data_IF_364604853035
#
_entry.id   IF_364604853035
#
_cell.length_a   1.000
_cell.length_b   1.000
_cell.length_c   1.000
_cell.angle_alpha   90.00
_cell.angle_beta   90.00
_cell.angle_gamma   90.00
#
_symmetry.space_group_name_H-M   'P 1'
#
loop_
_entity.id
_entity.type
_entity.pdbx_description
1 polymer ?
#
# COMPACT_ATOMS: atom_id res chain seq x y z
N UNK A 1 24.28 -9.20 13.74
CA UNK A 1 23.08 -9.63 14.92
C UNK A 1 21.77 -9.30 13.48
N UNK A 2 20.87 -9.88 13.03
CA UNK A 2 19.89 -10.17 12.36
C UNK A 2 18.71 -9.10 13.44
N UNK A 3 18.60 -7.65 12.95
CA UNK A 3 17.58 -7.06 13.64
C UNK A 3 16.05 -7.53 13.76
N UNK A 4 15.91 -8.21 14.91
CA UNK A 4 14.12 -9.00 14.83
C UNK A 4 13.60 -8.07 14.02
N UNK A 5 12.45 -8.97 13.21
CA UNK A 5 11.48 -7.85 12.55
C UNK A 5 10.48 -6.79 13.33
N UNK A 6 10.52 -6.15 13.48
CA UNK A 6 9.16 -5.28 14.09
C UNK A 6 8.14 -5.89 13.77
N UNK A 7 7.75 -5.00 15.02
CA UNK A 7 5.92 -5.97 15.04
C UNK A 7 4.93 -5.24 13.70
N UNK A 8 4.04 -5.57 13.23
CA UNK A 8 2.94 -4.82 12.03
C UNK A 8 2.85 -3.69 12.48
N UNK A 9 2.35 -3.59 13.86
CA UNK A 9 1.99 -2.38 14.76
C UNK A 9 2.78 -1.04 15.00
N UNK A 10 3.28 -1.69 15.41
CA UNK A 10 5.12 -0.39 15.75
C UNK A 10 5.45 0.03 14.13
N UNK A 11 5.50 -0.72 12.92
CA UNK A 11 5.67 -0.39 11.61
C UNK A 11 4.53 0.66 11.41
N UNK A 12 3.58 0.21 11.31
CA UNK A 12 2.11 1.26 11.09
C UNK A 12 2.14 2.69 12.00
N UNK A 13 2.48 2.39 13.25
CA UNK A 13 2.44 3.58 14.19
C UNK A 13 3.92 4.48 13.80
N UNK A 14 5.28 3.84 13.60
CA UNK A 14 6.41 4.64 13.15
C UNK A 14 6.12 5.21 11.89
N UNK A 15 5.76 4.99 10.87
CA UNK A 15 5.18 5.70 9.59
C UNK A 15 3.83 6.71 9.78
N UNK A 16 2.75 5.98 10.78
CA UNK A 16 1.94 7.18 11.27
C UNK A 16 2.44 8.46 11.65
N UNK A 17 3.43 8.57 12.55
CA UNK A 17 4.18 9.31 13.60
C UNK A 17 4.84 10.35 12.81
N UNK A 18 5.51 9.80 11.55
CA UNK A 18 6.55 10.49 10.49
C UNK A 18 5.51 10.90 9.53
N UNK A 19 4.10 10.83 9.11
CA UNK A 19 3.64 11.57 8.42
C UNK A 19 3.10 12.49 9.24
N UNK A 20 2.28 12.13 10.25
CA UNK A 20 1.77 13.60 11.62
C UNK A 20 2.51 14.67 11.41
N UNK A 21 4.34 14.43 12.03
CA UNK A 21 5.76 15.46 12.04
C UNK A 21 5.64 16.08 10.41
N UNK A 22 5.48 15.17 9.66
CA UNK A 22 5.52 16.31 8.29
C UNK A 22 4.41 16.96 7.83
N UNK A 23 2.83 16.76 8.37
CA UNK A 23 1.36 17.99 8.40
C UNK A 23 2.38 19.27 9.37
N UNK A 24 2.34 18.30 10.39
CA UNK A 24 2.85 19.79 11.59
C UNK A 24 3.57 20.38 11.04
N UNK A 25 4.31 20.31 10.14
CA UNK A 25 5.36 21.45 9.73
C UNK A 25 4.96 22.08 8.59
N UNK A 26 3.73 21.66 8.12
CA UNK A 26 3.38 22.30 6.74
C UNK A 26 2.85 24.16 7.04
N UNK A 27 2.47 24.81 6.21
CA UNK A 27 1.92 26.39 6.05
C UNK A 27 0.44 26.06 5.91
N UNK A 28 -0.36 26.51 6.39
CA UNK A 28 -2.06 26.11 6.40
C UNK A 28 -2.09 26.74 4.84
N UNK A 29 -1.65 27.34 4.29
CA UNK A 29 -1.89 27.29 2.62
C UNK A 29 -1.72 26.39 1.78
N UNK A 30 -0.62 25.66 2.75
CA UNK A 30 -0.76 23.98 1.39
C UNK A 30 -1.56 22.84 1.63
N UNK A 31 -2.23 22.90 2.88
CA UNK A 31 -3.56 21.93 2.93
C UNK A 31 -4.46 22.35 2.09
N UNK A 32 -4.57 23.33 1.33
CA UNK A 32 -5.48 23.62 0.28
C UNK A 32 -4.78 23.12 -1.24
N UNK A 33 -4.03 23.15 -1.38
CA UNK A 33 -3.36 22.49 -2.69
C UNK A 33 -3.92 21.05 -2.61
N UNK A 34 -3.85 21.23 -4.48
CA UNK A 34 -3.78 19.74 -5.17
C UNK A 34 -2.70 19.06 -4.57
N UNK A 35 -3.09 17.51 -4.94
CA UNK A 35 -2.37 16.27 -4.93
C UNK A 35 -2.24 16.21 -6.10
N UNK A 36 -1.18 15.13 -6.05
CA UNK A 36 -0.94 13.88 -7.58
C UNK A 36 -2.36 13.07 -7.87
N UNK A 37 -3.25 13.02 -6.90
CA UNK A 37 -4.28 12.08 -7.00
C UNK A 37 -5.66 13.13 -7.44
N UNK A 38 -6.05 13.01 -8.49
CA UNK A 38 -6.95 13.91 -8.99
C UNK A 38 -8.00 14.40 -8.11
N UNK A 39 -8.40 15.53 -8.33
CA UNK A 39 -9.57 16.40 -7.23
C UNK A 39 -9.19 15.65 -5.98
N UNK A 40 -7.84 15.30 -5.09
CA UNK A 40 -7.58 15.86 -3.65
C UNK A 40 -7.09 16.63 -3.32
N UNK A 41 -7.24 17.23 -2.67
CA UNK A 41 -6.20 18.21 -2.06
C UNK A 41 -5.54 17.58 -0.52
N UNK A 42 -4.42 17.87 -0.36
CA UNK A 42 -3.78 17.76 0.92
C UNK A 42 -4.88 17.59 2.34
N UNK A 43 -5.46 18.61 2.74
CA UNK A 43 -6.56 18.13 3.65
C UNK A 43 -7.26 16.62 3.22
N UNK A 44 -7.69 16.76 2.33
CA UNK A 44 -8.64 15.48 1.72
C UNK A 44 -7.75 14.09 1.72
N UNK A 45 -6.73 14.29 1.39
CA UNK A 45 -5.58 12.87 1.89
C UNK A 45 -5.50 12.62 3.18
N UNK A 46 -5.25 13.78 3.73
CA UNK A 46 -5.09 13.47 5.24
C UNK A 46 -6.11 13.19 5.60
N UNK A 47 -7.53 13.72 5.25
CA UNK A 47 -8.93 12.77 5.63
C UNK A 47 -8.81 11.18 5.38
N UNK A 48 -8.46 11.11 4.43
CA UNK A 48 -8.27 9.77 3.68
C UNK A 48 -7.63 8.95 4.51
N UNK A 49 -6.46 9.49 5.26
CA UNK A 49 -5.43 8.65 6.32
C UNK A 49 -6.25 8.34 7.86
N UNK A 50 -7.50 9.68 7.98
CA UNK A 50 -8.08 9.37 9.38
C UNK A 50 -9.08 8.39 8.90
N UNK A 51 -9.58 8.46 7.71
CA UNK A 51 -11.02 7.39 7.33
C UNK A 51 -10.15 5.66 7.52
N UNK A 52 -8.96 5.81 7.04
CA UNK A 52 -8.01 4.24 6.83
C UNK A 52 -8.13 3.71 8.68
N UNK A 53 -7.55 4.42 9.33
CA UNK A 53 -7.32 4.47 10.42
C UNK A 53 -8.42 3.91 11.77
N UNK A 54 -9.57 5.12 11.31
CA UNK A 54 -10.91 5.16 12.05
C UNK A 54 -11.01 3.42 11.62
N UNK A 55 -11.19 2.90 10.16
CA UNK A 55 -11.76 1.95 9.39
C UNK A 55 -10.58 0.85 9.85
N UNK A 56 -9.85 0.92 10.61
CA UNK A 56 -8.80 0.08 11.18
C UNK A 56 -9.43 -0.27 12.85
N UNK A 57 -9.35 0.29 13.26
CA UNK A 57 -10.03 0.31 14.81
C UNK A 57 -11.62 -0.15 14.28
N UNK A 58 -12.41 0.06 13.32
CA UNK A 58 -13.80 -0.68 13.67
C UNK A 58 -13.58 -2.21 13.29
N UNK A 59 -12.57 -2.35 12.39
CA UNK A 59 -12.65 -3.98 12.48
C UNK A 59 -12.51 -4.54 13.06
N UNK A 60 -11.09 -4.17 13.87
CA UNK A 60 -10.54 -4.78 15.19
C UNK A 60 -11.71 -4.74 16.38
N UNK A 61 -13.24 -4.11 16.17
CA UNK A 61 -14.06 -4.05 17.04
C UNK A 61 -14.82 -5.41 16.94
N UNK A 62 -14.61 -6.44 15.18
CA UNK A 62 -15.37 -7.12 14.79
C UNK A 62 -14.92 -8.47 14.50
N UNK A 63 -14.73 -8.97 15.70
CA UNK A 63 -14.14 -9.93 15.49
C UNK A 63 -14.60 -11.32 14.90
N UNK A 64 -14.26 -12.68 14.13
CA UNK A 64 -15.05 -13.33 13.37
C UNK A 64 -14.94 -14.66 13.88
N UNK A 65 -15.39 -15.77 13.45
CA UNK A 65 -14.84 -17.02 13.16
C UNK A 65 -15.26 -17.82 11.72
N UNK A 66 -15.12 -16.56 10.57
CA UNK A 66 -15.09 -17.10 9.61
C UNK A 66 -13.82 -17.13 9.01
N UNK A 67 -13.79 -17.90 7.78
CA UNK A 67 -12.17 -18.72 7.36
C UNK A 67 -11.85 -17.45 6.86
N UNK A 68 -10.68 -16.61 7.29
CA UNK A 68 -9.71 -15.37 6.51
C UNK A 68 -9.67 -15.32 4.72
N UNK A 69 -10.26 -14.36 3.62
CA UNK A 69 -9.55 -14.14 2.48
C UNK A 69 -8.26 -13.93 2.96
N UNK A 70 -7.51 -14.70 1.60
CA UNK A 70 -6.18 -14.22 1.47
C UNK A 70 -5.90 -12.68 1.36
N UNK A 71 -5.00 -11.71 1.36
CA UNK A 71 -4.67 -10.60 1.32
C UNK A 71 -4.96 -10.23 -0.25
N UNK A 72 -4.07 -11.20 -1.09
CA UNK A 72 -4.51 -11.14 -2.55
C UNK A 72 -6.07 -11.05 -3.19
N UNK A 73 -6.98 -11.42 -2.54
CA UNK A 73 -7.71 -11.43 -2.40
C UNK A 73 -9.08 -10.29 -2.11
N UNK A 74 -8.51 -9.91 -0.84
CA UNK A 74 -9.50 -9.11 0.18
C UNK A 74 -8.95 -7.59 -1.05
N UNK A 75 -7.99 -7.25 -1.40
CA UNK A 75 -7.80 -5.85 -1.74
C UNK A 75 -8.48 -5.97 -3.41
N UNK A 76 -8.80 -6.82 -4.30
CA UNK A 76 -9.81 -7.04 -5.11
C UNK A 76 -10.66 -6.26 -4.87
N UNK A 77 -11.32 -6.17 -3.67
CA UNK A 77 -12.73 -5.29 -3.28
C UNK A 77 -12.27 -3.67 -2.81
N UNK A 78 -11.34 -3.00 -2.99
CA UNK A 78 -10.88 -1.63 -3.61
C UNK A 78 -11.58 -0.72 -4.35
N UNK A 79 -10.93 -1.67 -5.47
CA UNK A 79 -11.61 -0.67 -6.59
C UNK A 79 -13.70 -0.51 -6.99
N UNK A 80 -14.08 -1.66 -6.51
CA UNK A 80 -15.67 -1.48 -6.56
C UNK A 80 -16.40 -0.24 -5.32
N UNK A 81 -15.50 -0.02 -4.52
CA UNK A 81 -15.71 0.75 -2.83
C UNK A 81 -14.93 2.22 -3.00
N UNK A 82 -13.87 2.61 -4.67
CA UNK A 82 -13.29 3.80 -4.47
C UNK A 82 -14.08 5.04 -4.54
N UNK A 83 -15.27 5.25 -4.65
CA UNK A 83 -16.22 6.54 -4.94
C UNK A 83 -16.40 6.60 -3.31
N UNK A 84 -17.41 5.58 -2.50
CA UNK A 84 -17.46 5.55 -1.18
C UNK A 84 -15.76 5.99 -0.43
N UNK A 85 -15.01 5.24 -0.74
CA UNK A 85 -13.73 6.17 0.19
C UNK A 85 -13.80 6.99 0.05
N UNK A 86 -13.60 7.78 -1.49
CA UNK A 86 -13.43 9.23 -1.67
C UNK A 86 -14.07 9.94 -0.98
N UNK A 87 -15.97 9.90 -1.03
CA UNK A 87 -16.61 10.88 -0.43
C UNK A 87 -16.37 10.41 1.09
N UNK A 88 -16.18 9.57 1.87
CA UNK A 88 -15.92 9.22 3.09
C UNK A 88 -14.83 10.05 3.78
N UNK A 89 -13.75 9.99 2.86
CA UNK A 89 -12.29 10.31 3.46
C UNK A 89 -12.34 12.42 2.95
N UNK A 90 -13.33 12.78 1.77
CA UNK A 90 -13.69 14.39 1.81
C UNK A 90 -14.19 14.98 3.79
N UNK A 91 -15.61 14.11 3.59
CA UNK A 91 -16.11 14.15 4.78
C UNK A 91 -15.49 14.47 5.99
N UNK A 92 -14.29 13.64 6.15
CA UNK A 92 -13.39 13.74 7.55
C UNK A 92 -12.87 15.16 7.13
N UNK A 93 -12.14 15.27 5.91
CA UNK A 93 -11.46 16.59 5.79
C UNK A 93 -12.28 18.07 6.05
N UNK A 94 -13.56 18.00 5.34
CA UNK A 94 -14.77 19.03 5.95
C UNK A 94 -15.12 19.23 7.30
N UNK A 95 -14.77 18.58 8.66
CA UNK A 95 -15.01 18.17 9.69
C UNK A 95 -13.74 18.85 10.22
N UNK A 96 -13.27 19.19 10.21
CA UNK A 96 -11.64 19.71 10.05
C UNK A 96 -10.59 19.94 8.75
N UNK A 97 -10.90 20.99 8.58
CA UNK A 97 -10.69 22.08 7.48
C UNK A 97 -9.27 22.52 7.72
N UNK A 98 -8.41 22.52 7.04
CA UNK A 98 -6.86 22.97 6.88
C UNK A 98 -6.01 22.37 8.18
N UNK A 99 -5.27 22.90 8.70
CA UNK A 99 -4.54 22.35 9.66
C UNK A 99 -5.18 21.43 10.56
N UNK A 100 -6.61 22.02 10.78
CA UNK A 100 -7.58 21.05 11.78
C UNK A 100 -7.40 19.97 12.06
N UNK A 101 -7.05 18.99 10.59
CA UNK A 101 -7.18 17.91 10.04
C UNK A 101 -5.99 16.92 10.31
N UNK A 102 -5.20 17.57 11.37
CA UNK A 102 -3.57 17.06 11.82
C UNK A 102 -3.95 16.50 12.96
N UNK A 103 -4.90 17.25 13.65
CA UNK A 103 -5.26 17.02 15.25
C UNK A 103 -6.10 15.69 15.04
N UNK A 104 -7.30 15.68 14.23
CA UNK A 104 -7.57 14.45 14.26
C UNK A 104 -6.90 13.17 13.65
N UNK A 105 -6.17 13.62 12.93
CA UNK A 105 -5.46 12.08 12.26
C UNK A 105 -4.21 11.79 13.99
N UNK A 106 -4.07 12.80 14.65
CA UNK A 106 -2.78 12.33 15.65
C UNK A 106 -4.00 11.82 16.70
N UNK A 107 -5.13 12.17 16.77
CA UNK A 107 -6.29 11.79 18.03
C UNK A 107 -6.54 10.06 17.03
N UNK A 108 -6.91 9.63 15.85
CA UNK A 108 -6.84 8.27 15.15
C UNK A 108 -5.90 7.47 15.69
N UNK A 109 -4.68 7.66 15.31
CA UNK A 109 -3.48 7.24 15.56
C UNK A 109 -2.97 6.91 17.38
N UNK A 110 -3.44 7.92 18.02
CA UNK A 110 -3.44 7.46 19.57
C UNK A 110 -4.97 6.23 19.81
N UNK A 111 -5.58 6.52 19.14
CA UNK A 111 -6.70 5.66 19.42
C UNK A 111 -6.31 4.23 19.05
N UNK A 112 -5.62 3.73 17.52
CA UNK A 112 -4.64 3.02 17.20
C UNK A 112 -4.05 2.33 17.95
N UNK A 113 -2.92 2.98 18.36
CA UNK A 113 -1.85 2.25 19.78
C UNK A 113 -2.18 1.55 20.85
N UNK A 114 -3.49 2.77 20.98
CA UNK A 114 -4.35 1.80 22.43
C UNK A 114 -4.62 0.68 22.47
N UNK A 115 -5.56 0.39 21.07
CA UNK A 115 -6.29 -0.48 20.36
C UNK A 115 -4.91 -1.65 20.51
N UNK A 116 -4.22 -1.27 19.98
CA UNK A 116 -2.57 -2.60 19.90
C UNK A 116 -1.94 -3.08 20.95
N UNK A 117 -2.45 -2.52 22.19
CA UNK A 117 -1.46 -2.75 23.83
C UNK A 117 -1.80 -4.56 23.66
N UNK A 118 -3.30 -5.25 23.50
CA UNK A 118 -3.40 -6.13 23.52
C UNK A 118 -3.85 -6.81 22.34
N UNK A 119 -3.90 -6.82 21.10
CA UNK A 119 -4.02 -6.84 20.09
C UNK A 119 -3.55 -8.51 19.67
N UNK A 120 -4.69 -9.72 19.38
CA UNK A 120 -4.23 -10.98 19.10
C UNK A 120 -4.44 -10.39 17.41
N UNK A 121 -2.73 -10.80 17.15
CA UNK A 121 -2.35 -10.90 15.74
C UNK A 121 -2.76 -12.08 14.82
N UNK A 122 -3.40 -13.34 15.16
CA UNK A 122 -4.02 -14.49 14.36
C UNK A 122 -5.54 -13.92 14.62
N UNK A 123 -5.99 -12.90 15.24
CA UNK A 123 -7.39 -13.45 15.06
C UNK A 123 -8.08 -12.74 13.72
N UNK A 124 -9.23 -12.95 13.61
CA UNK A 124 -9.81 -13.22 12.66
C UNK A 124 -10.60 -11.90 12.51
N UNK A 125 -10.94 -10.98 12.13
CA UNK A 125 -12.20 -9.64 11.86
C UNK A 125 -12.58 -9.74 10.53
N UNK A 126 -13.96 -8.67 10.72
CA UNK A 126 -14.39 -8.41 9.60
C UNK A 126 -14.14 -7.20 9.42
N UNK A 127 -13.36 -7.22 8.47
CA UNK A 127 -13.32 -5.90 7.57
C UNK A 127 -14.29 -5.68 6.92
N UNK A 128 -14.11 -4.26 6.20
CA UNK A 128 -14.87 -3.64 5.27
C UNK A 128 -15.53 -4.58 4.08
N UNK A 129 -14.48 -5.63 3.30
CA UNK A 129 -14.31 -6.53 2.11
C UNK A 129 -14.38 -7.78 2.73
N UNK A 130 -14.89 -8.24 3.89
CA UNK A 130 -14.67 -9.88 4.41
C UNK A 130 -13.80 -9.80 5.39
N UNK A 131 -13.79 -11.24 6.04
CA UNK A 131 -13.06 -11.14 7.12
C UNK A 131 -11.67 -11.92 6.35
N UNK A 132 -11.06 -10.79 7.64
CA UNK A 132 -9.26 -11.24 7.01
C UNK A 132 -8.36 -11.34 8.11
N UNK A 133 -7.08 -11.90 8.46
CA UNK A 133 -6.55 -11.63 9.98
C UNK A 133 -6.28 -10.43 10.27
N UNK A 134 -5.85 -9.93 11.06
CA UNK A 134 -5.27 -9.06 11.55
C UNK A 134 -4.02 -8.65 11.42
N UNK A 135 -3.19 -9.52 11.45
CA UNK A 135 -1.92 -9.32 10.33
C UNK A 135 -1.48 -8.72 8.97
N UNK A 136 -2.79 -9.69 8.30
CA UNK A 136 -3.00 -8.74 6.89
C UNK A 136 -3.98 -7.57 7.15
N UNK A 137 -4.55 -7.54 7.45
CA UNK A 137 -5.35 -5.94 7.71
C UNK A 137 -4.50 -5.26 8.07
N UNK A 138 -3.04 -4.96 9.34
CA UNK A 138 -2.18 -4.38 9.23
C UNK A 138 -1.42 -4.12 7.98
N UNK A 139 -1.05 -5.21 7.10
CA UNK A 139 0.01 -4.90 6.28
C UNK A 139 -0.91 -4.32 5.16
N UNK A 140 -2.50 -4.01 4.66
CA UNK A 140 -2.97 -3.22 3.90
C UNK A 140 -2.87 -1.79 4.45
N UNK A 141 -3.13 -1.48 5.36
CA UNK A 141 -3.03 -0.46 6.23
C UNK A 141 -1.33 -0.04 5.90
N UNK A 142 -0.48 -0.61 6.06
CA UNK A 142 1.13 0.12 6.29
C UNK A 142 1.00 0.45 4.78
N UNK A 143 0.35 -0.83 3.67
CA UNK A 143 0.50 0.32 1.98
C UNK A 143 -0.30 0.71 1.96
N UNK A 144 -1.00 1.50 2.63
CA UNK A 144 -1.53 3.05 2.20
C UNK A 144 -0.90 3.55 2.86
N UNK A 145 -0.18 3.67 4.20
CA UNK A 145 0.68 4.96 4.28
C UNK A 145 1.26 4.98 3.73
N UNK A 146 1.96 3.89 3.47
CA UNK A 146 3.51 4.52 2.58
C UNK A 146 3.77 4.98 1.12
N UNK A 147 2.00 4.15 0.49
CA UNK A 147 1.45 5.12 -0.79
C UNK A 147 1.36 6.82 -0.24
N UNK A 148 0.58 6.93 0.38
CA UNK A 148 0.27 7.81 0.90
C UNK A 148 1.30 8.87 1.22
N UNK A 149 2.36 8.51 1.89
CA UNK A 149 3.79 9.36 1.82
C UNK A 149 3.98 9.37 0.72
N UNK A 150 4.34 8.39 -0.34
CA UNK A 150 4.55 8.85 -1.76
C UNK A 150 4.18 9.74 -2.46
N UNK A 151 2.60 9.92 -2.09
CA UNK A 151 1.60 11.11 -3.04
C UNK A 151 1.60 12.05 -2.57
N UNK A 152 1.80 12.52 -0.81
CA UNK A 152 2.24 13.82 -0.18
C UNK A 152 3.41 14.48 -0.78
N UNK A 153 4.32 13.47 -0.73
CA UNK A 153 5.78 14.04 -0.89
C UNK A 153 5.52 14.45 -2.65
N UNK A 154 5.06 13.61 -3.57
CA UNK A 154 5.07 14.11 -5.20
C UNK A 154 4.07 15.57 -5.04
N UNK A 155 3.21 15.82 -4.67
CA UNK A 155 2.42 16.64 -4.63
C UNK A 155 3.32 18.23 -3.94
N UNK A 156 3.86 18.25 -3.38
CA UNK A 156 4.61 19.31 -2.80
C UNK A 156 5.98 19.10 -2.69
N UNK A 157 6.15 19.52 -4.14
CA UNK A 157 7.88 19.13 -4.01
C UNK A 157 8.79 19.92 -3.76
N UNK A 158 8.45 21.38 -2.80
CA UNK A 158 8.54 22.34 -2.81
C UNK A 158 8.77 22.45 -0.80
N UNK A 159 8.52 21.31 -0.43
CA UNK A 159 8.45 20.49 0.74
C UNK A 159 9.74 19.40 1.22
N UNK A 160 9.93 19.30 2.18
CA UNK A 160 10.85 17.95 2.24
C UNK A 160 10.04 17.01 2.21
N UNK A 161 10.49 15.49 1.53
CA UNK A 161 9.98 14.63 1.31
C UNK A 161 9.13 14.03 2.56
N UNK A 162 7.97 13.12 2.83
CA UNK A 162 7.51 12.41 3.71
C UNK A 162 8.85 10.99 3.66
N UNK A 163 9.36 10.46 4.36
CA UNK A 163 10.51 9.60 4.48
C UNK A 163 9.63 8.14 4.79
N UNK A 164 9.59 7.07 4.01
CA UNK A 164 8.91 6.27 4.28
C UNK A 164 10.36 5.41 5.10
N UNK A 165 9.91 4.92 6.25
CA UNK A 165 10.80 4.37 7.09
C UNK A 165 11.14 2.88 6.51
N UNK A 166 12.44 2.58 6.66
CA UNK A 166 13.06 1.33 6.35
C UNK A 166 11.81 0.15 6.44
N UNK A 167 11.04 -0.20 7.75
CA UNK A 167 10.86 -1.45 7.73
C UNK A 167 9.16 -1.22 7.28
N UNK A 168 8.69 -0.25 7.04
CA UNK A 168 7.45 -0.08 6.12
C UNK A 168 7.50 -0.43 4.91
N UNK A 169 8.44 0.84 4.61
CA UNK A 169 8.70 0.23 2.53
C UNK A 169 8.92 -1.09 2.54
N UNK A 170 9.68 -1.89 3.42
CA UNK A 170 9.76 -3.24 3.34
C UNK A 170 9.10 -3.93 3.58
N UNK A 171 7.84 -3.86 4.17
CA UNK A 171 6.61 -4.40 4.57
C UNK A 171 5.45 -4.33 3.76
N UNK A 172 5.60 -3.03 3.30
CA UNK A 172 4.95 -2.77 2.19
C UNK A 172 5.35 -3.78 0.78
N UNK A 173 6.42 -3.47 0.19
CA UNK A 173 7.28 -4.33 -0.38
C UNK A 173 6.70 -5.52 -1.06
N UNK A 174 6.80 -6.41 0.18
CA UNK A 174 6.72 -7.83 0.15
C UNK A 174 5.17 -7.87 0.67
N UNK A 175 4.24 -7.10 0.79
CA UNK A 175 3.27 -6.82 0.89
C UNK A 175 2.79 -7.07 -0.63
N UNK A 176 3.02 -6.29 -1.25
CA UNK A 176 2.69 -5.97 -2.93
C UNK A 176 2.90 -7.27 -3.93
N UNK A 177 4.16 -7.64 -3.56
CA UNK A 177 5.17 -8.70 -4.10
C UNK A 177 4.22 -9.77 -3.96
N UNK A 178 3.55 -9.82 -2.55
CA UNK A 178 2.47 -11.48 -1.96
C UNK A 178 1.22 -11.16 -2.49
N UNK A 179 0.81 -9.68 -3.05
CA UNK A 179 -0.57 -9.73 -3.51
C UNK A 179 -0.56 -9.64 -5.36
N UNK A 180 0.83 -9.53 -5.64
CA UNK A 180 1.06 -10.12 -6.77
C UNK A 180 1.10 -11.61 -7.68
N UNK A 181 1.82 -12.41 -6.66
CA UNK A 181 1.82 -13.98 -6.74
C UNK A 181 0.68 -14.42 -6.42
N UNK A 182 -0.26 -13.73 -5.31
CA UNK A 182 -1.58 -14.53 -5.22
C UNK A 182 -2.85 -14.32 -6.11
N UNK A 183 -2.42 -12.79 -6.64
CA UNK A 183 -3.50 -12.41 -7.61
C UNK A 183 -3.06 -13.39 -9.41
N UNK A 184 -1.62 -13.47 -9.39
CA UNK A 184 -1.41 -14.09 -10.77
C UNK A 184 -0.67 -15.16 -10.29
N UNK A 185 -1.24 -16.13 -10.07
CA UNK A 185 -0.04 -17.59 -9.63
C UNK A 185 0.44 -18.45 -10.31
N UNK A 186 2.03 -18.44 -10.98
CA UNK A 186 2.38 -19.22 -11.42
C UNK A 186 4.01 -19.36 -11.52
N UNK A 187 5.15 -19.20 -12.12
CA UNK A 187 6.75 -19.65 -12.66
C UNK A 187 7.06 -18.76 -13.95
N UNK A 188 6.25 -17.99 -14.39
CA UNK A 188 6.36 -17.62 -15.70
C UNK A 188 7.51 -16.66 -15.71
N UNK A 189 7.38 -15.70 -14.88
CA UNK A 189 8.28 -14.42 -14.75
C UNK A 189 8.95 -14.33 -13.46
N UNK A 190 9.56 -14.28 -12.72
CA UNK A 190 10.48 -13.80 -11.62
C UNK A 190 10.39 -12.39 -11.53
N UNK A 191 9.97 -11.77 -10.30
CA UNK A 191 9.63 -10.52 -10.21
C UNK A 191 10.86 -9.83 -8.85
N UNK A 192 12.01 -9.30 -9.03
CA UNK A 192 12.84 -8.66 -7.95
C UNK A 192 12.57 -7.48 -7.96
N UNK A 193 12.52 -7.51 -6.22
CA UNK A 193 12.23 -6.14 -5.73
C UNK A 193 13.43 -5.88 -4.41
N UNK A 194 14.49 -5.59 -5.29
CA UNK A 194 15.85 -5.67 -4.00
C UNK A 194 15.51 -4.28 -3.10
N UNK A 195 16.12 -4.81 -1.72
CA UNK A 195 16.84 -6.03 -1.07
C UNK A 195 15.40 -6.18 -0.14
N UNK A 196 13.98 -6.12 -0.72
CA UNK A 196 13.16 -6.32 0.26
C UNK A 196 12.03 -7.80 -0.26
N UNK A 197 11.94 -8.07 -1.92
CA UNK A 197 11.24 -9.27 -2.53
C UNK A 197 11.80 -9.77 -3.69
N UNK A 198 11.67 -11.10 -3.57
CA UNK A 198 11.55 -11.87 -4.97
C UNK A 198 10.29 -12.86 -5.26
N UNK A 199 9.37 -12.24 -6.16
CA UNK A 199 8.35 -13.91 -6.26
C UNK A 199 8.39 -14.15 -7.57
N UNK A 200 7.43 -15.06 -7.86
CA UNK A 200 6.80 -15.92 -9.19
C UNK A 200 6.05 -15.62 -9.19
N UNK A 201 5.24 -15.04 -10.64
CA UNK A 201 4.17 -15.27 -11.43
C UNK A 201 3.61 -15.00 -12.33
N UNK A 202 2.62 -15.71 -13.25
CA UNK A 202 2.47 -15.67 -14.39
C UNK A 202 1.97 -14.62 -14.94
N UNK A 203 2.20 -13.93 -16.23
CA UNK A 203 1.39 -13.05 -17.24
C UNK A 203 0.68 -13.48 -17.38
N UNK A 204 -0.71 -12.72 -17.75
CA UNK A 204 -2.18 -12.51 -18.51
C UNK A 204 -1.81 -11.58 -19.43
N UNK A 205 -1.71 -12.19 -20.88
CA UNK A 205 -1.71 -11.55 -22.33
C UNK A 205 -3.48 -11.71 -22.86
N UNK A 206 -3.98 -10.47 -23.18
CA UNK A 206 -5.24 -10.60 -23.81
C UNK A 206 -6.21 -11.91 -23.48
N UNK A 207 -6.32 -11.30 -21.99
CA UNK A 207 -7.43 -12.77 -20.99
C UNK A 207 -7.27 -13.53 -21.11
N UNK A 208 -5.57 -14.45 -21.41
CA UNK A 208 -5.28 -15.80 -21.31
C UNK A 208 -4.00 -15.56 -20.97
N UNK A 209 -3.97 -16.46 -19.17
CA UNK A 209 -2.74 -16.80 -18.41
C UNK A 209 -1.92 -17.97 -18.88
N UNK A 210 -0.76 -16.98 -19.27
CA UNK A 210 0.61 -18.24 -20.24
C UNK A 210 1.17 -18.50 -18.96
N UNK A 211 0.92 -20.09 -18.39
CA UNK A 211 1.46 -20.81 -17.11
C UNK A 211 2.74 -20.44 -17.43
N UNK A 212 3.51 -20.34 -19.14
CA UNK A 212 5.44 -20.03 -19.25
C UNK A 212 5.68 -22.00 -18.83
N UNK A 213 7.22 -21.68 -19.13
CA UNK A 213 8.09 -22.44 -18.80
C UNK A 213 7.91 -22.18 -17.30
N UNK A 214 7.58 -23.17 -16.23
CA UNK A 214 8.19 -23.32 -15.03
C UNK A 214 9.49 -23.42 -14.32
N UNK A 215 9.96 -22.64 -13.99
CA UNK A 215 11.04 -22.42 -13.68
C UNK A 215 11.36 -22.75 -11.81
N UNK A 216 12.10 -24.22 -12.17
CA UNK A 216 12.23 -24.57 -10.54
C UNK A 216 13.70 -24.56 -10.05
N UNK A 217 15.02 -24.19 -10.93
CA UNK A 217 16.72 -24.27 -10.56
C UNK A 217 17.01 -23.92 -11.52
N UNK A 218 17.92 -22.67 -11.24
CA UNK A 218 18.85 -21.98 -12.23
C UNK A 218 19.03 -20.80 -12.75
N UNK A 219 19.21 -19.56 -13.26
CA UNK A 219 18.54 -18.59 -13.92
C UNK A 219 17.01 -18.08 -14.45
N UNK A 220 16.08 -18.00 -13.36
CA UNK A 220 15.00 -17.42 -14.57
C UNK A 220 15.27 -17.05 -16.17
N UNK A 221 14.01 -17.63 -16.89
CA UNK A 221 14.16 -17.16 -18.51
C UNK A 221 13.40 -15.50 -18.91
N UNK A 222 12.88 -15.63 -17.65
CA UNK A 222 11.99 -14.09 -17.48
C UNK A 222 12.20 -13.15 -16.15
N UNK A 223 12.91 -12.32 -16.13
CA UNK A 223 13.26 -11.79 -14.98
C UNK A 223 12.76 -10.00 -14.95
N UNK A 224 12.06 -9.65 -13.80
CA UNK A 224 11.68 -8.22 -14.20
C UNK A 224 12.39 -7.92 -12.58
N UNK A 225 12.95 -6.59 -12.59
CA UNK A 225 14.17 -6.13 -11.56
C UNK A 225 13.81 -4.53 -11.27
N UNK A 226 13.53 -3.71 -10.23
CA UNK A 226 12.95 -2.91 -9.97
C UNK A 226 13.05 -2.53 -8.73
N UNK A 227 13.33 -1.22 -8.11
CA UNK A 227 13.27 -1.03 -6.72
C UNK A 227 11.92 -0.41 -5.98
N UNK A 228 12.06 -0.59 -4.23
CA UNK A 228 10.91 -0.65 -3.94
C UNK A 228 9.74 0.89 -3.97
N UNK A 229 10.28 1.85 -4.57
CA UNK A 229 9.63 3.10 -4.79
C UNK A 229 8.83 2.69 -6.40
N UNK A 230 9.93 2.78 -6.98
CA UNK A 230 9.08 2.08 -8.61
C UNK A 230 8.13 0.87 -8.31
N UNK A 231 8.40 -0.10 -8.21
CA UNK A 231 7.56 -1.17 -7.39
C UNK A 231 6.10 -0.64 -6.70
N UNK A 232 5.96 -0.40 -6.02
CA UNK A 232 5.35 0.43 -4.96
C UNK A 232 4.28 1.33 -6.47
N UNK A 233 5.04 2.07 -6.86
CA UNK A 233 4.06 3.29 -7.68
C UNK A 233 3.67 2.62 -9.23
N UNK A 234 4.52 1.30 -9.52
CA UNK A 234 3.81 0.29 -10.46
C UNK A 234 2.51 -0.20 -9.98
N UNK A 235 2.58 -1.24 -8.75
CA UNK A 235 1.49 -2.03 -8.41
C UNK A 235 0.47 -0.99 -7.81
N UNK A 236 0.45 0.05 -7.40
CA UNK A 236 -0.97 0.96 -7.36
C UNK A 236 -1.15 2.84 -8.38
N UNK A 237 -0.84 2.23 -9.66
CA UNK A 237 -0.96 2.60 -11.25
C UNK A 237 -0.50 4.35 -10.87
N UNK A 238 0.60 4.59 -10.07
CA UNK A 238 1.26 5.92 -9.93
C UNK A 238 2.28 5.84 -10.86
N UNK A 239 2.66 4.97 -12.02
CA UNK A 239 3.11 4.94 -13.30
C UNK A 239 3.08 4.02 -14.21
N UNK A 240 3.10 4.20 -15.49
CA UNK A 240 3.21 3.00 -15.75
C UNK A 240 3.53 2.18 -16.28
N UNK A 241 3.48 0.44 -16.85
CA UNK A 241 4.71 -0.20 -16.77
C UNK A 241 5.63 0.19 -18.05
N UNK A 242 4.91 1.52 -19.04
CA UNK A 242 5.70 2.07 -20.04
C UNK A 242 6.99 3.41 -19.66
N UNK A 243 6.32 3.85 -19.29
CA UNK A 243 7.31 5.11 -18.40
C UNK A 243 7.99 4.23 -17.91
N UNK A 244 7.96 3.58 -17.18
CA UNK A 244 8.91 2.50 -16.04
C UNK A 244 10.11 1.74 -16.59
N UNK A 245 9.43 1.44 -17.90
CA UNK A 245 10.59 0.82 -18.97
C UNK A 245 11.33 1.62 -19.48
N UNK A 246 10.46 3.16 -20.21
CA UNK A 246 11.55 3.87 -20.93
C UNK A 246 12.40 4.59 -20.07
N UNK A 247 12.54 4.62 -18.84
CA UNK A 247 13.34 5.58 -17.80
C UNK A 247 14.22 5.05 -17.58
N UNK A 248 14.11 3.48 -17.68
CA UNK A 248 15.28 2.76 -17.10
C UNK A 248 14.61 2.42 -15.37
N UNK A 249 13.76 2.64 -14.95
CA UNK A 249 12.97 2.18 -13.69
C UNK A 249 13.34 0.89 -13.25
N UNK A 250 12.63 0.40 -14.61
CA UNK A 250 12.10 -1.51 -14.94
C UNK A 250 13.32 -2.17 -15.26
N UNK A 251 13.79 -2.77 -14.91
CA UNK A 251 14.56 -3.79 -15.70
C UNK A 251 14.36 -5.10 -16.46
N UNK A 252 13.81 -5.47 -17.74
CA UNK A 252 13.18 -6.56 -17.84
C UNK A 252 13.55 -7.29 -18.94
N UNK A 253 14.05 -8.78 -18.81
CA UNK A 253 14.84 -9.59 -19.67
C UNK A 253 14.10 -10.68 -19.73
N UNK A 254 14.00 -11.35 -21.53
CA UNK A 254 13.54 -12.38 -21.40
C UNK A 254 11.86 -12.19 -22.52
N UNK A 255 11.60 -13.01 -22.73
CA UNK A 255 10.23 -12.77 -23.88
C UNK A 255 9.13 -12.38 -23.25
N UNK A 256 8.94 -12.62 -21.69
CA UNK A 256 7.47 -12.77 -20.81
C UNK A 256 7.83 -11.54 -20.43
N UNK A 257 8.89 -10.99 -20.21
CA UNK A 257 9.02 -9.63 -18.96
C UNK A 257 8.80 -8.52 -19.22
N UNK A 258 7.41 -8.79 -19.47
CA UNK A 258 6.24 -7.92 -19.44
C UNK A 258 5.09 -8.12 -18.73
N UNK A 259 4.79 -7.04 -17.53
CA UNK A 259 4.03 -6.77 -16.03
C UNK A 259 2.55 -6.04 -16.32
N UNK A 260 2.99 -5.16 -17.89
CA UNK A 260 1.74 -4.70 -18.34
C UNK A 260 0.07 -5.12 -17.61
N UNK A 261 -0.18 -6.58 -18.26
CA UNK A 261 -1.20 -6.84 -18.47
C UNK A 261 -1.55 -7.49 -17.03
N UNK A 262 -0.78 -7.53 -15.97
CA UNK A 262 -0.96 -7.72 -14.60
C UNK A 262 -0.68 -6.56 -13.48
N UNK A 263 -0.55 -5.00 -14.18
CA UNK A 263 -0.56 -3.98 -13.02
C UNK A 263 -1.23 -3.15 -13.82
N UNK A 264 -1.83 -2.16 -12.64
CA UNK A 264 -1.72 -1.96 -11.29
C UNK A 264 -2.55 -3.12 -10.49
N UNK A 265 -1.86 -3.84 -9.43
CA UNK A 265 -2.55 -4.33 -8.50
C UNK A 265 -3.39 -4.18 -7.55
N UNK A 266 -3.45 -2.45 -7.10
CA UNK A 266 -4.16 -1.81 -6.51
C UNK A 266 -5.04 -0.55 -7.68
N UNK A 267 -6.16 -0.63 -7.61
CA UNK A 267 -6.64 0.55 -8.68
C UNK A 267 -8.02 0.92 -8.69
#
# INVERSE_FOLDING_TARGET
MSKAAQHPTEVLLGQSRTVLEWLERLPEDAFSRPTVLPEWSVAELAGHLIFAHRGLLAALGRPTRQTPLPVAVYVQGYRPNAEAISAASRQEAETAPGSAVVGQLAKAVADCATAFADLDQQAVVLGPRGPITTTDLLHTRIVELVVHSDDLSRSLPDQPPVVAQRDALARCTRTLAAILAGQHPGRSVEVRVPPHAAVQCSITTDGVTDPGPTHTRGTPPNVVETDPVTFLRLATGRISWADAVLTGSVRASGLRADLSGVLPLLS
#
